data_IF_076352760292
#
_entry.id   IF_076352760292
#
_cell.length_a   1.000
_cell.length_b   1.000
_cell.length_c   1.000
_cell.angle_alpha   90.00
_cell.angle_beta   90.00
_cell.angle_gamma   90.00
#
_symmetry.space_group_name_H-M   'P 1'
#
loop_
_entity.id
_entity.type
_entity.pdbx_description
1 polymer ?
#
# COMPACT_ATOMS: atom_id res chain seq x y z
N UNK A 1 -17.33 20.81 -14.27
CA UNK A 1 -17.91 19.78 -13.50
C UNK A 1 -16.80 19.59 -12.48
N UNK A 2 -17.61 19.73 -11.07
CA UNK A 2 -16.99 19.30 -10.02
C UNK A 2 -16.79 17.79 -9.81
N UNK A 3 -14.87 17.34 -10.14
CA UNK A 3 -14.77 16.14 -10.03
C UNK A 3 -15.18 15.61 -8.46
N UNK A 4 -16.48 15.02 -8.11
CA UNK A 4 -16.57 14.34 -6.84
C UNK A 4 -15.08 13.70 -6.25
N UNK A 5 -14.72 14.47 -4.91
CA UNK A 5 -13.53 13.23 -4.17
C UNK A 5 -13.94 12.14 -3.93
N UNK A 6 -14.47 11.39 -4.73
CA UNK A 6 -14.57 10.09 -3.99
C UNK A 6 -13.21 9.91 -2.80
N UNK A 7 -14.08 9.41 -1.73
CA UNK A 7 -13.04 9.13 -0.67
C UNK A 7 -13.15 7.60 -0.79
N UNK A 8 -13.85 6.77 -0.88
CA UNK A 8 -13.69 5.09 -1.06
C UNK A 8 -13.67 4.93 -2.17
N UNK A 9 -12.72 3.84 -2.85
CA UNK A 9 -12.25 2.79 -4.10
C UNK A 9 -12.50 1.33 -3.63
N UNK A 10 -12.58 1.11 -4.76
CA UNK A 10 -12.24 -0.95 -4.14
C UNK A 10 -10.70 -1.11 -4.97
N UNK A 11 -10.50 -2.58 -4.57
CA UNK A 11 -9.13 -2.62 -4.69
C UNK A 11 -8.61 -2.45 -6.50
N UNK A 12 -9.77 -2.57 -7.30
CA UNK A 12 -9.22 -2.14 -8.72
C UNK A 12 -9.47 -0.50 -9.13
N UNK A 13 -9.38 0.16 -8.52
CA UNK A 13 -9.37 1.90 -8.12
C UNK A 13 -10.41 2.11 -8.67
N UNK A 14 -11.80 1.35 -8.33
CA UNK A 14 -13.20 2.16 -8.99
C UNK A 14 -14.01 2.68 -8.02
N UNK A 15 -14.25 4.28 -8.40
CA UNK A 15 -14.94 4.82 -6.70
C UNK A 15 -16.04 4.18 -6.62
N UNK A 16 -16.45 3.64 -5.25
CA UNK A 16 -17.44 3.35 -4.74
C UNK A 16 -17.91 4.02 -3.30
N UNK A 17 -19.06 3.64 -2.96
CA UNK A 17 -20.08 4.69 -2.12
C UNK A 17 -19.30 3.84 -0.69
N UNK A 18 -19.43 4.70 0.53
CA UNK A 18 -19.10 4.08 1.77
C UNK A 18 -20.37 2.71 2.21
N UNK A 19 -21.15 2.80 1.97
CA UNK A 19 -22.36 1.27 2.12
C UNK A 19 -21.76 0.30 1.20
N UNK A 20 -21.00 0.31 -0.19
CA UNK A 20 -20.78 -0.62 -1.01
C UNK A 20 -19.40 -1.21 -0.18
N UNK A 21 -18.39 -0.12 0.23
CA UNK A 21 -17.20 -0.70 1.10
C UNK A 21 -17.40 -1.76 2.25
N UNK A 22 -18.58 -1.06 3.21
CA UNK A 22 -18.80 -1.79 4.64
C UNK A 22 -19.28 -2.78 3.92
N UNK A 23 -20.06 -3.11 3.17
CA UNK A 23 -20.80 -4.49 1.92
C UNK A 23 -19.62 -5.14 2.03
N UNK A 24 -18.72 -5.13 1.19
CA UNK A 24 -17.45 -5.52 1.07
C UNK A 24 -16.60 -6.28 2.11
N UNK A 25 -16.35 -5.35 2.95
CA UNK A 25 -15.86 -5.66 4.75
C UNK A 25 -16.88 -6.67 5.30
N UNK A 26 -17.95 -7.07 5.68
CA UNK A 26 -18.48 -7.80 6.08
C UNK A 26 -18.85 -8.90 5.11
N UNK A 27 -18.55 -9.08 3.93
CA UNK A 27 -18.05 -10.09 3.15
C UNK A 27 -17.13 -11.31 3.33
N UNK A 28 -15.87 -10.25 3.92
CA UNK A 28 -15.05 -11.34 4.33
C UNK A 28 -14.58 -11.14 5.05
N UNK A 29 -15.42 -11.71 6.25
CA UNK A 29 -16.04 -12.12 7.61
C UNK A 29 -14.76 -11.91 8.30
N UNK A 30 -14.67 -10.22 8.24
CA UNK A 30 -13.46 -9.74 8.80
C UNK A 30 -12.02 -9.94 8.74
N UNK A 31 -11.88 -11.32 7.68
CA UNK A 31 -10.52 -11.09 7.71
C UNK A 31 -9.55 -10.08 7.17
N UNK A 32 -9.12 -9.70 8.00
CA UNK A 32 -8.08 -7.91 7.59
C UNK A 32 -7.00 -8.35 7.11
N UNK A 33 -6.41 -9.20 6.76
CA UNK A 33 -5.41 -9.98 6.20
C UNK A 33 -5.61 -10.17 4.81
N UNK A 34 -6.76 -10.81 4.71
CA UNK A 34 -7.38 -11.28 3.28
C UNK A 34 -7.53 -9.96 2.23
N UNK A 35 -8.60 -8.91 3.38
CA UNK A 35 -9.05 -7.88 2.92
C UNK A 35 -7.90 -6.75 2.44
N UNK A 36 -7.03 -6.35 3.65
CA UNK A 36 -5.51 -5.32 3.49
C UNK A 36 -4.75 -5.62 3.08
N UNK A 37 -3.75 -6.86 3.55
CA UNK A 37 -2.65 -7.06 2.46
C UNK A 37 -2.59 -7.44 1.44
N UNK A 38 -1.30 -6.76 0.85
CA UNK A 38 -0.68 -6.96 -0.40
C UNK A 38 0.56 -7.56 -0.73
N UNK A 39 1.34 -7.23 0.19
CA UNK A 39 2.45 -7.82 0.80
C UNK A 39 3.19 -7.86 2.08
N UNK A 40 4.35 -8.44 2.39
CA UNK A 40 4.92 -8.45 3.80
C UNK A 40 5.57 -9.15 4.01
N UNK A 41 7.19 -8.70 4.53
CA UNK A 41 8.40 -8.92 4.48
C UNK A 41 8.98 -8.67 5.68
N UNK A 42 9.75 -9.58 6.08
CA UNK A 42 10.40 -8.67 7.79
C UNK A 42 11.67 -9.90 7.72
N UNK A 43 12.56 -9.19 8.43
CA UNK A 43 13.95 -9.59 8.33
C UNK A 43 14.21 -9.04 9.89
N UNK A 44 14.75 -9.64 10.78
CA UNK A 44 15.10 -9.35 12.35
C UNK A 44 14.05 -8.56 12.77
N UNK A 45 14.33 -6.79 13.22
CA UNK A 45 13.49 -6.24 13.77
C UNK A 45 12.60 -4.96 13.27
N UNK A 46 12.95 -5.04 11.67
CA UNK A 46 12.37 -4.61 10.02
C UNK A 46 11.15 -5.46 10.25
N UNK A 47 10.27 -4.36 9.65
CA UNK A 47 9.23 -4.96 8.85
C UNK A 47 8.84 -4.10 7.62
N UNK A 48 8.56 -4.50 6.18
CA UNK A 48 8.19 -3.64 5.48
C UNK A 48 6.34 -4.32 4.67
N UNK A 49 5.69 -3.55 5.12
CA UNK A 49 4.30 -3.78 4.81
C UNK A 49 3.43 -3.43 3.88
N UNK A 50 2.94 -4.04 2.44
CA UNK A 50 1.98 -3.55 1.67
C UNK A 50 0.80 -3.41 2.04
N UNK A 51 -0.06 -2.48 2.45
CA UNK A 51 -1.80 -2.27 2.22
C UNK A 51 -2.62 -1.66 1.14
N UNK A 52 -3.16 -2.42 1.10
CA UNK A 52 -4.86 -1.28 0.27
C UNK A 52 -5.40 -0.89 1.53
N UNK A 53 -5.53 0.50 0.95
CA UNK A 53 -6.25 1.31 2.14
C UNK A 53 -7.70 1.42 1.74
N UNK A 54 -8.12 1.30 0.85
CA UNK A 54 -9.81 1.59 0.45
C UNK A 54 -10.27 2.95 0.52
N UNK A 55 -9.03 3.78 1.10
CA UNK A 55 -9.10 5.61 1.09
C UNK A 55 -8.69 6.38 0.48
N UNK A 56 -8.86 6.82 -0.51
CA UNK A 56 -8.31 7.96 -1.44
C UNK A 56 -7.28 8.81 -0.15
N UNK A 57 -5.99 8.73 -0.13
CA UNK A 57 -5.14 9.64 0.64
C UNK A 57 -4.20 10.67 -0.33
N UNK A 58 -4.55 11.05 -1.51
CA UNK A 58 -4.26 12.20 -2.31
C UNK A 58 -5.37 13.64 -1.53
N UNK A 59 -5.04 13.92 -1.51
CA UNK A 59 -5.43 15.61 -0.56
C UNK A 59 -5.10 16.80 -1.63
N UNK A 60 -4.58 16.48 -2.64
CA UNK A 60 -4.05 17.35 -3.93
C UNK A 60 -4.71 17.17 -5.13
N UNK A 61 -4.41 17.44 -5.97
CA UNK A 61 -4.77 16.95 -7.62
C UNK A 61 -3.87 15.88 -8.03
N UNK A 62 -4.65 14.82 -8.72
CA UNK A 62 -3.85 14.15 -9.08
C UNK A 62 -4.66 12.33 -8.82
N UNK A 63 -4.68 11.36 -9.17
CA UNK A 63 -4.57 9.79 -9.16
C UNK A 63 -5.00 9.82 -7.78
N UNK A 64 -5.99 8.75 -7.50
CA UNK A 64 -6.29 8.40 -6.06
C UNK A 64 -5.22 7.52 -5.40
N UNK A 65 -4.65 8.19 -4.22
CA UNK A 65 -3.96 7.14 -3.73
C UNK A 65 -4.67 6.37 -2.99
N UNK A 66 -4.79 4.71 -3.19
CA UNK A 66 -5.00 3.92 -2.13
C UNK A 66 -4.35 2.49 -1.74
N UNK A 67 -2.62 2.83 -1.90
CA UNK A 67 -2.15 1.77 -1.30
C UNK A 67 -1.18 2.42 -0.85
N UNK A 68 -0.67 1.55 0.17
CA UNK A 68 0.47 1.84 0.82
C UNK A 68 1.92 1.09 1.00
N UNK A 69 2.88 1.27 1.29
CA UNK A 69 3.68 0.71 1.65
C UNK A 69 4.68 1.52 2.93
N UNK A 70 4.80 0.44 3.81
CA UNK A 70 5.39 1.69 5.00
C UNK A 70 6.79 0.87 5.42
N UNK A 71 7.82 1.06 6.18
CA UNK A 71 8.68 0.48 6.71
C UNK A 71 8.27 0.64 8.68
N UNK A 72 8.52 -0.44 9.10
CA UNK A 72 8.78 -0.38 10.28
C UNK A 72 10.20 -1.02 11.23
N UNK A 73 10.61 -0.25 11.85
CA UNK A 73 11.91 -0.32 12.72
C UNK A 73 13.07 -0.56 11.88
N UNK A 74 14.26 -0.44 12.17
CA UNK A 74 15.41 -0.04 11.92
C UNK A 74 16.12 1.24 11.56
N UNK A 75 16.69 1.50 10.51
CA UNK A 75 17.29 3.03 9.95
C UNK A 75 15.96 3.95 9.64
N UNK A 76 15.19 2.98 8.64
CA UNK A 76 14.26 3.53 7.69
C UNK A 76 12.62 3.58 7.95
N UNK A 77 12.50 3.58 9.55
CA UNK A 77 11.74 3.60 10.20
C UNK A 77 10.79 4.52 9.92
N UNK A 78 9.38 4.20 9.59
CA UNK A 78 8.14 5.08 9.24
C UNK A 78 8.13 5.85 8.24
N UNK A 79 9.31 5.37 7.14
CA UNK A 79 9.32 5.53 5.42
C UNK A 79 8.25 5.35 5.47
N UNK A 80 7.38 5.76 4.18
CA UNK A 80 6.10 5.25 3.92
C UNK A 80 5.97 6.00 2.41
N UNK A 81 5.37 5.14 1.39
CA UNK A 81 4.84 5.62 -0.09
C UNK A 81 3.87 5.42 -0.10
N UNK A 82 3.13 5.96 -1.23
CA UNK A 82 1.54 5.58 -1.31
C UNK A 82 1.59 5.43 -3.35
N UNK A 83 0.43 4.25 -3.59
CA UNK A 83 0.41 4.40 -5.01
C UNK A 83 -1.37 4.45 -5.05
N UNK A 84 -1.60 4.38 -6.83
CA UNK A 84 -2.42 4.27 -7.26
C UNK A 84 -3.31 3.18 -7.94
N UNK A 85 -2.39 2.24 -7.65
CA UNK A 85 -2.25 0.58 -8.50
C UNK A 85 -1.82 -0.21 -7.71
N UNK A 86 -2.34 -1.74 -7.17
CA UNK A 86 -1.46 -2.25 -6.63
C UNK A 86 -0.46 -2.91 -7.42
N UNK A 87 -0.05 -3.12 -8.32
CA UNK A 87 1.23 -2.90 -9.11
C UNK A 87 2.56 -2.07 -8.98
N UNK A 88 1.57 -1.20 -8.75
CA UNK A 88 3.07 0.22 -8.41
C UNK A 88 3.09 -0.51 -6.89
N UNK A 89 2.62 -0.22 -6.26
CA UNK A 89 2.50 -0.74 -4.80
C UNK A 89 3.37 -1.79 -4.81
N UNK A 90 3.02 -3.22 -5.50
CA UNK A 90 4.14 -4.33 -5.41
C UNK A 90 5.39 -3.67 -5.90
N UNK A 91 5.87 -3.05 -6.86
CA UNK A 91 7.18 -2.64 -7.17
C UNK A 91 7.82 -1.97 -5.97
N UNK A 92 7.40 -0.54 -5.45
CA UNK A 92 7.36 0.06 -4.40
C UNK A 92 7.60 -0.88 -2.77
N UNK A 93 7.11 -2.21 -3.14
CA UNK A 93 7.72 -3.03 -2.16
C UNK A 93 8.77 -3.51 -1.96
N UNK A 94 9.40 -4.21 -3.63
CA UNK A 94 10.25 -4.04 -3.77
C UNK A 94 11.51 -3.45 -2.90
N UNK A 95 11.64 -2.23 -3.84
CA UNK A 95 12.46 -0.66 -3.73
C UNK A 95 12.22 -0.66 -1.90
N UNK A 96 11.37 -0.89 -1.31
CA UNK A 96 11.09 -0.33 0.04
C UNK A 96 12.06 -1.84 0.49
N UNK A 97 11.97 -2.76 0.63
CA UNK A 97 12.94 -3.94 1.19
C UNK A 97 14.36 -4.11 0.84
N UNK A 98 14.32 -3.92 -0.61
CA UNK A 98 15.73 -3.89 -1.06
C UNK A 98 16.62 -2.56 -0.12
N UNK A 99 15.55 -1.59 -0.01
CA UNK A 99 15.85 -0.25 1.22
C UNK A 99 16.41 -0.60 2.48
N UNK A 100 15.44 -1.34 2.67
CA UNK A 100 15.11 -1.45 4.29
C UNK A 100 16.28 -3.07 4.83
N UNK A 101 16.33 -3.72 3.87
CA UNK A 101 17.42 -5.27 4.07
C UNK A 101 18.53 -4.87 3.96
N UNK A 102 19.19 -3.79 3.36
CA UNK A 102 20.66 -3.54 2.86
C UNK A 102 20.60 -4.27 2.02
N UNK A 103 19.80 -4.96 0.92
CA UNK A 103 20.35 -5.68 -0.06
C UNK A 103 21.14 -4.42 -1.61
N UNK A 104 22.23 -4.41 -1.22
CA UNK A 104 22.97 -3.92 -2.34
C UNK A 104 23.07 -4.97 -3.47
N UNK A 105 22.68 -4.97 -4.35
CA UNK A 105 22.91 -5.81 -5.22
C UNK A 105 24.56 -5.86 -5.85
N UNK A 106 24.96 -7.07 -4.85
CA UNK A 106 26.62 -7.75 -5.20
C UNK A 106 27.10 -6.74 -6.35
N UNK A 107 27.62 -5.89 -6.33
CA UNK A 107 28.22 -5.14 -7.61
C UNK A 107 29.69 -5.71 -7.31
N UNK A 108 30.28 -6.71 -7.00
CA UNK A 108 31.28 -7.21 -7.29
C UNK A 108 31.83 -7.92 -8.70
N UNK A 109 32.09 -6.32 -9.26
CA UNK A 109 32.85 -6.17 -10.83
C UNK A 109 34.42 -6.72 -10.18
N UNK A 110 34.56 -7.68 -10.64
CA UNK A 110 36.18 -8.38 -10.44
C UNK A 110 37.28 -7.58 -11.66
#
# INVERSE_FOLDING_TARGET
>A
MSDLHHIYYNRRGEPITHEQQMEEWKQSDFDWDKMKRVARQEQDDIVVSTVFLGLNHQYGDGPPLIFETMIFGGEHDEKQWRYTTEAEALQGHEVAVTLAFGLTGDTSSE
#
